data_IF_067616223038
#
_entry.id   IF_067616223038
#
_cell.length_a   1.000
_cell.length_b   1.000
_cell.length_c   1.000
_cell.angle_alpha   90.00
_cell.angle_beta   90.00
_cell.angle_gamma   90.00
#
_symmetry.space_group_name_H-M   'P 1'
#
loop_
_entity.id
_entity.type
_entity.pdbx_description
1 polymer ?
#
# COMPACT_ATOMS: atom_id res chain seq x y z
N UNK A 1 10.51 7.13 -1.06
CA UNK A 1 10.55 7.70 -2.69
C UNK A 1 9.71 7.83 -2.70
N UNK A 2 8.44 7.11 -2.85
CA UNK A 2 7.10 7.37 -2.96
C UNK A 2 6.39 8.59 -2.60
N UNK A 3 6.45 9.09 -1.51
CA UNK A 3 6.38 10.30 -1.08
C UNK A 3 6.69 11.46 -2.48
N UNK A 4 7.81 11.47 -3.24
CA UNK A 4 8.33 12.44 -3.94
C UNK A 4 7.09 12.78 -5.56
N UNK A 5 6.17 11.54 -5.34
CA UNK A 5 4.81 11.88 -6.97
C UNK A 5 3.87 12.60 -6.34
N UNK A 6 3.82 12.84 -4.95
CA UNK A 6 2.47 13.23 -4.61
C UNK A 6 2.52 14.93 -4.67
N UNK A 7 1.99 16.06 -5.76
CA UNK A 7 1.88 17.12 -5.77
C UNK A 7 1.20 17.36 -4.63
N UNK A 8 1.57 18.46 -4.01
CA UNK A 8 1.22 18.79 -2.31
C UNK A 8 0.13 20.41 -2.90
N UNK A 9 0.49 21.02 -4.21
CA UNK A 9 -0.51 22.08 -4.65
C UNK A 9 -1.76 21.72 -4.78
N UNK A 10 -2.42 20.61 -5.20
CA UNK A 10 -3.50 19.76 -5.21
C UNK A 10 -4.02 18.90 -4.40
N UNK A 11 -5.24 18.96 -4.27
CA UNK A 11 -5.92 18.10 -2.80
C UNK A 11 -5.79 16.30 -2.90
N UNK A 12 -5.65 15.46 -2.02
CA UNK A 12 -5.33 14.71 -1.75
C UNK A 12 -5.79 13.50 -3.10
N UNK A 13 -7.01 13.84 -3.46
CA UNK A 13 -8.32 12.78 -4.46
C UNK A 13 -8.05 13.45 -5.63
N UNK A 14 -7.72 14.29 -6.04
CA UNK A 14 -6.87 14.89 -7.51
C UNK A 14 -5.57 14.68 -7.54
N UNK A 15 -4.70 13.83 -6.31
CA UNK A 15 -3.45 13.13 -6.91
C UNK A 15 -4.08 11.49 -7.62
N UNK A 16 -5.38 11.48 -7.60
CA UNK A 16 -4.94 10.06 -8.52
C UNK A 16 -5.30 10.08 -10.08
N UNK A 17 -4.99 8.87 -10.53
CA UNK A 17 -5.13 9.02 -11.34
C UNK A 17 -6.24 9.15 -12.41
N UNK A 18 -6.99 9.84 -13.00
CA UNK A 18 -8.47 10.19 -13.83
C UNK A 18 -8.54 9.85 -14.97
N UNK A 19 -7.46 9.12 -15.66
CA UNK A 19 -7.62 7.94 -16.86
C UNK A 19 -8.38 6.38 -16.74
N UNK A 20 -8.00 6.48 -15.45
CA UNK A 20 -8.75 5.02 -14.59
C UNK A 20 -9.64 5.50 -13.83
N UNK A 21 -9.50 6.22 -12.88
CA UNK A 21 -10.47 6.50 -11.97
C UNK A 21 -11.39 7.79 -12.37
N UNK A 22 -12.73 7.43 -13.89
CA UNK A 22 -13.04 8.94 -14.27
C UNK A 22 -14.31 9.31 -13.07
N UNK A 23 -13.98 9.02 -12.42
CA UNK A 23 -15.32 9.70 -11.56
C UNK A 23 -15.03 9.85 -9.92
N UNK A 24 -15.54 10.97 -9.44
CA UNK A 24 -14.83 11.39 -8.49
C UNK A 24 -15.74 10.60 -6.80
N UNK A 25 -16.28 9.78 -7.17
CA UNK A 25 -17.20 8.79 -6.64
C UNK A 25 -15.62 7.78 -6.46
N UNK A 26 -15.65 7.00 -7.66
CA UNK A 26 -14.73 6.03 -7.73
C UNK A 26 -13.10 6.25 -7.12
N UNK A 27 -12.66 7.85 -7.03
CA UNK A 27 -11.46 8.19 -6.60
C UNK A 27 -11.70 8.26 -4.93
N UNK A 28 -13.62 8.53 -4.49
CA UNK A 28 -13.25 8.60 -3.06
C UNK A 28 -13.44 7.55 -2.37
N UNK A 29 -14.02 6.12 -3.24
CA UNK A 29 -13.94 4.77 -2.81
C UNK A 29 -12.59 4.19 -2.51
N UNK A 30 -11.66 4.52 -3.63
CA UNK A 30 -10.29 3.74 -3.26
C UNK A 30 -9.52 4.55 -2.15
N UNK A 31 -9.55 6.01 -1.89
CA UNK A 31 -9.34 6.43 -0.84
C UNK A 31 -9.76 5.99 0.30
N UNK A 32 -10.94 5.95 0.50
CA UNK A 32 -11.42 5.47 1.41
C UNK A 32 -11.13 3.97 2.01
N UNK A 33 -11.44 2.97 0.94
CA UNK A 33 -10.33 1.94 0.83
C UNK A 33 -8.90 1.62 1.52
N UNK A 34 -8.26 2.87 1.67
CA UNK A 34 -6.92 3.04 2.25
C UNK A 34 -6.99 4.03 3.35
N UNK A 35 -8.03 4.20 4.04
CA UNK A 35 -8.67 5.09 5.07
C UNK A 35 -8.47 6.27 5.52
N UNK A 36 -8.36 7.34 3.75
CA UNK A 36 -8.54 8.30 3.70
C UNK A 36 -9.61 8.92 3.12
N UNK A 37 -11.17 8.76 4.05
CA UNK A 37 -12.73 9.10 3.85
C UNK A 37 -12.82 10.61 4.24
N UNK A 38 -13.85 11.26 3.46
CA UNK A 38 -14.48 12.25 4.29
C UNK A 38 -13.29 13.63 3.91
N UNK A 39 -13.46 14.47 4.57
CA UNK A 39 -12.31 15.45 4.46
C UNK A 39 -10.84 15.33 4.16
N UNK A 40 -10.93 14.31 4.53
CA UNK A 40 -9.44 13.61 4.21
C UNK A 40 -9.21 13.65 2.96
N UNK A 41 -9.91 13.04 1.71
CA UNK A 41 -9.62 13.48 0.56
C UNK A 41 -9.43 14.46 -0.34
N UNK A 42 -10.18 15.69 0.69
CA UNK A 42 -10.08 17.03 0.00
C UNK A 42 -8.91 18.06 0.34
N UNK A 43 -8.52 17.75 1.69
CA UNK A 43 -7.35 17.69 2.17
C UNK A 43 -5.90 18.40 0.68
N UNK A 44 -5.24 19.43 1.34
CA UNK A 44 -3.80 18.68 0.89
C UNK A 44 -3.24 18.23 1.23
N UNK A 45 -1.79 17.08 0.52
CA UNK A 45 -1.40 16.19 1.34
C UNK A 45 -0.55 16.93 1.77
N UNK A 46 0.30 18.15 2.16
CA UNK A 46 1.48 18.94 3.18
C UNK A 46 0.10 18.65 4.57
N UNK A 47 -0.89 18.97 4.79
CA UNK A 47 -1.71 19.03 5.69
C UNK A 47 -1.91 17.31 5.96
N UNK A 48 -1.55 16.25 5.51
CA UNK A 48 -2.02 15.11 6.10
C UNK A 48 -0.89 14.45 6.94
N UNK A 49 -1.14 13.68 8.07
CA UNK A 49 0.17 13.47 9.00
C UNK A 49 1.08 12.10 7.82
N UNK A 50 2.12 11.73 8.20
CA UNK A 50 3.06 11.13 7.72
C UNK A 50 2.59 9.97 7.48
N UNK A 51 1.83 9.08 7.65
CA UNK A 51 1.18 7.82 7.84
C UNK A 51 -0.07 8.06 6.84
N UNK A 52 -0.74 9.31 7.07
CA UNK A 52 -1.79 9.65 5.54
C UNK A 52 -1.09 10.09 4.40
N UNK A 53 -0.28 10.41 4.32
CA UNK A 53 0.68 10.65 3.02
C UNK A 53 0.95 9.16 2.58
N UNK A 54 1.04 8.28 3.27
CA UNK A 54 1.90 6.99 3.33
C UNK A 54 0.87 5.94 1.97
N UNK A 55 -0.32 6.00 3.05
CA UNK A 55 -1.63 5.85 2.47
C UNK A 55 -1.81 6.12 1.04
N UNK A 56 -1.66 7.41 1.04
CA UNK A 56 -2.30 8.42 -0.47
C UNK A 56 -1.45 7.74 -1.55
N UNK A 57 -0.21 7.33 -0.89
CA UNK A 57 1.12 7.09 -2.41
C UNK A 57 0.78 5.48 -2.79
N UNK A 58 0.14 4.67 -1.76
CA UNK A 58 -0.37 3.50 -1.91
C UNK A 58 -1.24 3.33 -3.06
N UNK A 59 -2.42 4.39 -2.35
CA UNK A 59 -3.68 4.51 -3.42
C UNK A 59 -3.38 5.18 -4.54
N UNK A 60 -2.18 5.80 -4.69
CA UNK A 60 -2.26 6.40 -6.27
C UNK A 60 -1.14 5.38 -6.87
N UNK A 61 -0.26 4.54 -6.51
CA UNK A 61 0.32 3.33 -7.27
C UNK A 61 -0.69 2.33 -7.59
N UNK A 62 -1.98 2.24 -6.28
CA UNK A 62 -3.04 1.32 -6.83
C UNK A 62 -4.52 1.43 -8.03
N UNK A 63 -4.32 3.00 -8.01
CA UNK A 63 -5.05 3.70 -9.04
C UNK A 63 -4.60 3.16 -10.34
N UNK A 64 -2.82 3.32 -10.48
CA UNK A 64 -2.36 3.31 -11.51
C UNK A 64 -2.72 2.11 -12.54
N UNK A 65 -1.98 2.34 -13.85
CA UNK A 65 -2.45 1.50 -14.99
C UNK A 65 -1.37 0.21 -14.14
N UNK A 66 -0.95 -0.32 -13.60
CA UNK A 66 -0.33 -1.21 -13.36
C UNK A 66 -0.46 -2.44 -13.00
N UNK A 67 -0.14 -3.18 -13.82
CA UNK A 67 0.18 -4.45 -13.48
C UNK A 67 0.93 -5.14 -12.26
N UNK A 68 1.72 -5.05 -12.30
CA UNK A 68 2.47 -5.57 -11.07
C UNK A 68 3.35 -4.35 -10.11
N UNK A 69 3.56 -4.57 -9.34
CA UNK A 69 3.55 -3.19 -7.60
C UNK A 69 5.35 -3.94 -7.28
N UNK A 70 6.10 -3.09 -6.98
CA UNK A 70 6.99 -3.65 -6.31
C UNK A 70 7.37 -2.55 -4.70
N UNK A 71 6.69 -3.35 -3.91
CA UNK A 71 6.69 -2.59 -2.76
C UNK A 71 7.96 -2.50 -1.70
N UNK A 72 8.94 -1.66 -1.48
CA UNK A 72 9.93 -2.05 -0.38
C UNK A 72 9.34 -1.57 1.15
N UNK A 73 9.12 -2.17 2.35
CA UNK A 73 9.07 -1.91 3.59
C UNK A 73 7.73 -0.48 3.42
N UNK A 74 6.63 -1.46 2.66
CA UNK A 74 5.82 0.13 2.47
C UNK A 74 4.76 0.52 3.77
N UNK A 75 5.14 -0.42 4.76
CA UNK A 75 4.29 0.21 6.41
C UNK A 75 5.08 0.92 7.34
N UNK A 76 6.77 1.22 6.83
CA UNK A 76 7.21 1.61 7.84
C UNK A 76 6.99 3.35 7.88
N UNK A 77 6.54 3.47 9.39
CA UNK A 77 6.40 4.78 10.49
C UNK A 77 4.93 4.45 10.05
N UNK A 78 4.11 3.34 9.90
CA UNK A 78 2.67 3.33 10.16
C UNK A 78 1.99 2.90 11.60
N UNK A 79 0.51 3.12 11.59
CA UNK A 79 0.09 3.21 12.78
C UNK A 79 -0.46 1.70 12.92
N UNK A 80 -0.33 0.41 13.97
CA UNK A 80 -0.97 -0.50 13.69
C UNK A 80 -1.97 -0.77 12.91
N UNK A 81 -3.06 -0.32 12.68
CA UNK A 81 -4.26 -0.34 12.37
C UNK A 81 -4.03 -0.14 11.02
N UNK A 82 -3.35 0.75 10.56
CA UNK A 82 -2.67 1.09 9.28
C UNK A 82 -2.22 -0.06 8.38
N UNK A 83 -1.43 -0.76 9.03
CA UNK A 83 -0.38 -1.85 8.46
C UNK A 83 -1.72 -2.86 8.21
N UNK A 84 -2.46 -3.43 9.30
CA UNK A 84 -3.49 -4.53 8.41
C UNK A 84 -3.85 -3.79 7.54
N UNK A 85 -4.49 -2.41 7.56
CA UNK A 85 -5.68 -1.96 6.29
C UNK A 85 -5.09 -2.18 5.01
N UNK A 86 -3.77 -1.49 4.82
CA UNK A 86 -3.41 -1.85 3.76
C UNK A 86 -2.66 -3.21 3.26
N UNK A 87 -2.34 -4.04 4.13
CA UNK A 87 -2.18 -5.75 4.00
C UNK A 87 -3.28 -6.02 3.35
N UNK A 88 -4.35 -5.77 3.84
CA UNK A 88 -5.79 -6.67 3.20
C UNK A 88 -6.66 -5.77 1.85
N UNK A 89 -5.80 -4.21 2.15
CA UNK A 89 -6.21 -3.88 0.90
C UNK A 89 -5.03 -4.31 -0.30
N UNK A 90 -4.21 -4.50 -0.71
CA UNK A 90 -3.03 -4.91 -1.31
C UNK A 90 -3.81 -6.47 -1.37
N UNK A 91 -3.98 -7.18 -0.44
CA UNK A 91 -4.70 -8.49 -1.33
C UNK A 91 -5.53 -8.40 -1.85
N UNK A 92 -6.56 -7.86 -1.91
CA UNK A 92 -7.56 -7.31 -3.15
C UNK A 92 -7.14 -6.69 -4.25
N UNK A 93 -6.07 -6.20 -4.30
CA UNK A 93 -5.43 -5.95 -5.42
C UNK A 93 -4.93 -7.03 -6.82
N UNK A 94 -5.98 -6.65 -7.93
CA UNK A 94 -5.78 -7.45 -9.14
C UNK A 94 -4.15 -7.86 -9.69
N UNK A 95 -3.44 -7.13 -9.20
CA UNK A 95 -2.16 -6.95 -10.00
C UNK A 95 -0.95 -8.16 -9.50
N UNK A 96 -0.02 -8.47 -9.84
CA UNK A 96 1.05 -8.87 -9.43
C UNK A 96 2.15 -7.71 -8.33
N UNK A 97 2.23 -8.43 -7.41
CA UNK A 97 2.67 -7.51 -5.93
C UNK A 97 4.18 -8.77 -5.55
N UNK A 98 4.94 -7.88 -5.63
CA UNK A 98 6.44 -8.29 -4.75
C UNK A 98 6.30 -7.10 -3.73
N UNK A 99 6.55 -7.61 -2.43
CA UNK A 99 7.29 -7.38 -1.71
C UNK A 99 8.53 -7.23 -0.46
N UNK A 100 8.68 -6.12 -0.07
CA UNK A 100 9.73 -6.88 1.23
C UNK A 100 9.20 -6.64 2.44
N UNK A 101 9.23 -6.84 3.23
CA UNK A 101 8.52 -6.23 4.40
C UNK A 101 9.67 -7.71 5.73
N UNK A 102 9.72 -6.65 7.03
CA UNK A 102 9.46 -7.64 8.06
C UNK A 102 8.55 -7.54 9.13
N UNK A 103 7.38 -6.61 8.82
CA UNK A 103 6.27 -6.47 9.50
C UNK A 103 5.01 -7.68 9.72
N UNK A 104 5.28 -8.59 10.55
CA UNK A 104 4.83 -9.67 10.41
C UNK A 104 2.88 -9.06 10.24
N UNK A 105 2.19 -8.27 10.87
CA UNK A 105 0.94 -7.72 10.89
C UNK A 105 0.18 -7.39 9.66
N UNK A 106 1.50 -7.20 8.70
CA UNK A 106 1.13 -6.55 7.03
C UNK A 106 1.38 -7.98 6.49
N UNK A 107 2.16 -8.30 6.97
CA UNK A 107 2.55 -10.20 5.67
C UNK A 107 1.29 -11.27 6.19
N UNK A 108 0.87 -11.06 7.12
CA UNK A 108 -0.36 -12.00 7.48
C UNK A 108 -1.39 -11.15 6.41
N UNK A 109 -2.13 -9.86 7.05
CA UNK A 109 -2.99 -9.71 6.37
C UNK A 109 -2.70 -9.57 4.32
N UNK A 110 -1.68 -9.33 4.24
CA UNK A 110 -1.23 -9.71 2.74
C UNK A 110 -1.70 -11.09 2.42
N UNK A 111 -1.78 -11.94 2.90
CA UNK A 111 -1.94 -13.40 2.63
C UNK A 111 -0.73 -13.57 1.38
N UNK A 112 0.19 -13.72 1.08
CA UNK A 112 1.17 -13.85 0.67
C UNK A 112 0.82 -15.42 -0.05
N UNK A 113 1.28 -15.74 -1.11
CA UNK A 113 1.16 -16.78 -2.07
C UNK A 113 2.41 -17.49 -2.50
N UNK A 114 3.04 -16.92 -2.38
CA UNK A 114 4.98 -17.06 -2.78
C UNK A 114 5.86 -16.22 -1.97
N UNK A 115 6.73 -16.99 -1.32
CA UNK A 115 8.10 -16.60 -0.67
C UNK A 115 9.13 -16.91 -1.24
N UNK A 116 10.28 -15.57 -1.38
CA UNK A 116 11.43 -15.81 -1.55
C UNK A 116 12.41 -15.57 -0.57
N UNK A 117 13.22 -16.24 -0.26
CA UNK A 117 13.63 -16.79 1.21
C UNK A 117 15.70 -16.01 0.73
N UNK A 118 15.77 -15.22 1.14
CA UNK A 118 17.60 -14.43 1.12
C UNK A 118 18.48 -15.09 2.21
N UNK A 119 19.72 -15.00 2.09
CA UNK A 119 20.21 -15.55 1.07
C UNK A 119 20.40 -16.55 0.24
N UNK A 120 19.83 -17.41 0.60
CA UNK A 120 19.65 -18.85 0.02
C UNK A 120 19.00 -18.60 -1.48
N UNK A 121 18.46 -17.58 -1.74
CA UNK A 121 17.43 -17.62 -3.27
C UNK A 121 16.50 -18.42 -3.55
N UNK A 122 15.96 -19.42 -2.19
CA UNK A 122 15.15 -20.12 -2.10
C UNK A 122 13.41 -19.38 -2.44
N UNK A 123 12.97 -19.89 -3.43
CA UNK A 123 11.72 -19.73 -4.25
C UNK A 123 10.43 -20.82 -4.23
N UNK A 124 9.89 -20.57 -3.02
CA UNK A 124 8.65 -22.00 -2.70
C UNK A 124 7.00 -21.40 -2.68
N UNK A 125 6.46 -21.92 -2.39
CA UNK A 125 4.86 -21.47 -1.74
C UNK A 125 4.89 -21.07 -0.49
N UNK A 126 4.07 -19.84 -0.40
CA UNK A 126 4.07 -19.53 1.23
C UNK A 126 3.65 -21.00 1.79
N UNK A 127 4.17 -20.47 3.05
CA UNK A 127 3.93 -21.73 4.61
C UNK A 127 4.17 -20.89 5.52
N UNK A 128 3.32 -21.31 6.31
CA UNK A 128 2.81 -20.65 7.77
C UNK A 128 4.50 -20.59 8.91
N UNK A 129 5.10 -21.69 8.91
CA UNK A 129 6.78 -21.20 9.13
C UNK A 129 7.37 -20.02 8.76
N UNK A 130 7.09 -19.78 7.43
CA UNK A 130 7.98 -18.30 6.99
C UNK A 130 7.65 -17.15 7.30
N UNK A 131 6.78 -17.30 8.30
CA UNK A 131 6.43 -16.28 9.35
C UNK A 131 7.37 -15.91 10.47
N UNK A 132 7.63 -16.90 10.76
CA UNK A 132 8.90 -16.68 12.03
C UNK A 132 10.09 -16.07 11.43
N UNK A 133 10.60 -16.03 9.91
CA UNK A 133 11.77 -15.91 9.22
C UNK A 133 11.27 -13.97 9.07
N UNK A 134 10.28 -13.62 9.09
CA UNK A 134 9.67 -12.20 8.98
C UNK A 134 9.99 -11.26 10.15
N UNK A 135 10.41 -11.74 11.20
CA UNK A 135 10.23 -11.07 12.40
C UNK A 135 12.01 -11.12 12.92
N UNK A 136 12.62 -11.85 12.48
CA UNK A 136 14.14 -12.04 12.69
C UNK A 136 15.27 -11.23 12.33
N UNK A 137 14.59 -9.62 11.47
CA UNK A 137 15.56 -8.80 10.97
C UNK A 137 15.18 -7.78 11.25
#
# INVERSE_FOLDING_TARGET
QEHEQIDRTIRAIDNLDDVVLKTDGERRALLGSFGLSGERADQLPGTLSGGERAKLGLAMLAAGRNNLLILDEPTNNLDPASVVAIGEMLARWEGTLIVVSHERAFVEALQPTHAVLLPDEFYDLWRDEYMDDVEQR
#
